data_IF_216488845868
#
_entry.id   IF_216488845868
#
_cell.length_a   1.000
_cell.length_b   1.000
_cell.length_c   1.000
_cell.angle_alpha   90.00
_cell.angle_beta   90.00
_cell.angle_gamma   90.00
#
_symmetry.space_group_name_H-M   'P 1'
#
loop_
_entity.id
_entity.type
_entity.pdbx_description
1 polymer ?
#
# COMPACT_ATOMS: atom_id res chain seq x y z
N UNK A 1 15.83 -16.23 18.52
CA UNK A 1 16.46 -15.72 19.98
C UNK A 1 15.41 -15.88 21.31
N UNK A 2 15.39 -17.24 22.19
CA UNK A 2 14.77 -17.88 22.94
C UNK A 2 14.43 -16.68 24.11
N UNK A 3 15.38 -16.07 24.76
CA UNK A 3 15.83 -15.03 25.46
C UNK A 3 15.24 -13.76 25.50
N UNK A 4 14.09 -13.16 24.82
CA UNK A 4 13.43 -12.21 24.14
C UNK A 4 12.31 -12.07 24.44
N UNK A 5 12.06 -13.66 24.72
CA UNK A 5 10.32 -13.87 25.21
C UNK A 5 9.70 -13.39 26.14
N UNK A 6 8.67 -12.62 25.88
CA UNK A 6 7.49 -12.09 26.94
C UNK A 6 6.00 -12.32 26.15
N UNK A 7 5.21 -11.88 27.32
CA UNK A 7 3.94 -12.22 27.22
C UNK A 7 3.03 -11.46 25.85
N UNK A 8 3.78 -9.82 26.08
CA UNK A 8 4.05 -9.08 24.59
C UNK A 8 4.68 -8.34 24.75
N UNK A 9 5.50 -8.61 23.55
CA UNK A 9 6.60 -7.92 23.04
C UNK A 9 6.46 -6.93 22.40
N UNK A 10 7.17 -5.76 23.25
CA UNK A 10 6.96 -4.50 22.17
C UNK A 10 7.48 -4.52 20.76
N UNK A 11 7.29 -3.42 19.99
CA UNK A 11 8.16 -3.75 18.75
C UNK A 11 9.48 -3.93 18.28
N UNK A 12 10.03 -3.36 19.03
CA UNK A 12 11.53 -3.85 18.92
C UNK A 12 12.09 -5.08 19.29
N UNK A 13 11.24 -5.69 20.13
CA UNK A 13 11.72 -6.97 20.95
C UNK A 13 11.42 -7.59 19.94
N UNK A 14 9.84 -7.67 19.30
CA UNK A 14 9.38 -8.29 18.06
C UNK A 14 10.39 -8.53 16.72
N UNK A 15 10.89 -7.41 16.33
CA UNK A 15 11.71 -7.12 15.04
C UNK A 15 12.87 -7.49 15.67
N UNK A 16 13.30 -7.46 16.40
CA UNK A 16 14.79 -8.28 17.26
C UNK A 16 15.02 -9.40 17.30
N UNK A 17 13.94 -10.32 17.51
CA UNK A 17 14.08 -11.56 17.51
C UNK A 17 13.57 -12.55 16.31
N UNK A 18 13.50 -11.29 15.15
CA UNK A 18 13.35 -12.06 13.60
C UNK A 18 14.88 -11.41 13.03
N UNK A 19 15.72 -10.35 13.76
CA UNK A 19 16.95 -10.17 13.07
C UNK A 19 17.71 -11.51 12.84
N UNK A 20 18.61 -11.52 12.11
CA UNK A 20 19.55 -12.57 11.75
C UNK A 20 20.70 -12.20 11.14
N UNK A 21 21.89 -12.61 11.06
CA UNK A 21 22.99 -11.86 10.16
C UNK A 21 22.86 -11.64 8.81
N UNK A 22 21.66 -11.94 8.22
CA UNK A 22 21.29 -11.89 6.86
C UNK A 22 20.28 -10.40 6.36
N UNK A 23 19.23 -10.93 8.04
CA UNK A 23 18.30 -10.10 7.49
C UNK A 23 18.14 -9.27 9.05
N UNK A 24 18.60 -8.12 8.43
CA UNK A 24 19.11 -6.80 9.51
C UNK A 24 18.11 -5.80 9.02
N UNK A 25 17.64 -5.76 7.78
CA UNK A 25 16.52 -4.44 7.72
C UNK A 25 15.35 -5.10 7.17
N UNK A 26 14.40 -4.00 7.86
CA UNK A 26 13.04 -3.91 7.92
C UNK A 26 12.15 -2.66 7.40
N UNK A 27 11.18 -3.14 6.65
CA UNK A 27 9.97 -2.15 6.21
C UNK A 27 9.10 -2.50 7.03
N UNK A 28 8.04 -1.59 7.67
CA UNK A 28 6.72 -1.80 8.07
C UNK A 28 5.90 -0.47 7.30
N UNK A 29 4.88 -1.14 6.54
CA UNK A 29 4.44 -0.52 5.82
C UNK A 29 3.12 -0.38 6.54
N UNK A 30 2.36 0.87 7.01
CA UNK A 30 0.44 0.75 7.47
C UNK A 30 -0.12 1.35 6.36
N UNK A 31 -1.06 1.07 5.89
CA UNK A 31 -2.17 1.21 5.06
C UNK A 31 -3.40 1.69 5.93
N UNK A 32 -3.99 3.01 4.89
CA UNK A 32 -5.33 3.41 5.77
C UNK A 32 -4.83 3.87 7.33
N UNK A 33 -3.66 4.77 7.55
CA UNK A 33 -3.34 4.79 8.93
C UNK A 33 -3.84 5.81 9.45
N UNK A 34 -5.03 6.85 8.72
CA UNK A 34 -5.95 7.23 9.42
C UNK A 34 -7.02 6.76 10.72
N UNK A 35 -6.83 4.97 10.29
CA UNK A 35 -7.95 4.48 11.05
C UNK A 35 -7.16 4.37 12.74
N UNK A 36 -5.71 5.23 12.81
CA UNK A 36 -4.92 4.68 14.45
C UNK A 36 -5.62 5.80 15.04
N UNK A 37 -6.12 7.18 14.63
CA UNK A 37 -6.65 7.86 15.29
C UNK A 37 -8.00 7.31 15.78
N UNK A 38 -9.19 6.03 15.31
CA UNK A 38 -9.97 6.06 15.82
C UNK A 38 -10.12 5.34 16.91
N UNK A 39 -8.69 4.32 17.57
CA UNK A 39 -8.27 3.47 18.58
C UNK A 39 -8.64 4.49 19.79
N UNK A 40 -8.74 3.82 21.24
CA UNK A 40 -8.58 4.30 22.23
C UNK A 40 -7.10 4.78 22.79
N UNK A 41 -7.62 6.68 23.50
CA UNK A 41 -5.94 7.06 23.44
C UNK A 41 -4.92 6.20 24.36
N UNK A 42 -4.80 5.46 25.04
CA UNK A 42 -4.10 4.57 26.03
C UNK A 42 -3.47 3.63 24.45
N UNK A 43 -3.94 3.25 24.03
CA UNK A 43 -3.70 2.37 22.52
C UNK A 43 -2.56 3.28 21.88
N UNK A 44 -3.08 4.36 21.92
CA UNK A 44 -2.57 5.34 20.19
C UNK A 44 -1.44 5.56 21.26
N UNK A 45 -1.16 5.82 22.52
CA UNK A 45 0.00 6.62 23.34
C UNK A 45 0.96 5.41 23.40
N UNK A 46 0.47 3.88 23.92
CA UNK A 46 1.28 2.59 23.39
C UNK A 46 2.13 2.26 22.48
N UNK A 47 1.27 2.74 20.96
CA UNK A 47 1.92 2.24 19.95
C UNK A 47 2.85 3.71 19.24
N UNK A 48 2.94 4.80 19.85
CA UNK A 48 3.37 5.85 19.73
C UNK A 48 4.96 6.15 20.53
N UNK A 49 4.54 5.19 21.65
CA UNK A 49 5.88 5.16 22.33
C UNK A 49 6.69 3.60 21.36
N UNK A 50 6.33 2.60 21.48
CA UNK A 50 6.82 1.65 20.98
C UNK A 50 7.64 2.00 19.57
N UNK A 51 6.82 2.59 18.78
CA UNK A 51 7.39 3.02 17.59
C UNK A 51 8.64 4.02 17.96
N UNK A 52 8.49 4.99 18.78
CA UNK A 52 9.74 5.68 19.10
C UNK A 52 10.97 5.13 18.99
N UNK A 53 10.93 4.49 20.32
CA UNK A 53 11.38 3.23 20.32
C UNK A 53 12.19 2.14 19.63
N UNK A 54 11.60 1.74 19.04
CA UNK A 54 11.87 1.52 17.66
C UNK A 54 12.58 2.10 17.04
N UNK A 55 12.56 3.35 16.55
CA UNK A 55 13.03 4.14 15.26
C UNK A 55 14.24 5.02 16.29
N UNK A 56 14.06 5.28 17.05
CA UNK A 56 15.45 6.51 17.76
C UNK A 56 16.12 6.11 18.81
N UNK A 57 15.38 4.73 19.32
CA UNK A 57 16.56 4.31 20.51
C UNK A 57 17.31 3.50 20.19
N UNK A 58 18.64 3.36 20.73
CA UNK A 58 19.55 2.57 20.30
C UNK A 58 19.22 1.11 21.25
N UNK A 59 18.29 0.85 22.14
CA UNK A 59 17.99 -0.36 23.04
C UNK A 59 16.71 0.05 24.04
N UNK A 60 16.10 -0.43 24.22
CA UNK A 60 14.80 0.21 24.90
C UNK A 60 15.32 -0.25 26.56
N UNK A 61 14.77 0.79 27.23
CA UNK A 61 15.11 0.73 28.96
C UNK A 61 14.78 -0.71 29.25
N UNK A 62 13.60 -1.21 29.28
CA UNK A 62 13.33 -3.01 29.65
C UNK A 62 14.53 -3.76 29.51
N UNK A 63 15.42 -3.72 28.01
CA UNK A 63 16.11 -4.48 27.74
C UNK A 63 17.42 -3.59 28.33
N UNK A 64 17.62 -3.14 28.52
CA UNK A 64 19.28 -2.70 29.28
C UNK A 64 18.87 -2.81 31.02
N UNK A 65 18.10 -2.82 31.40
CA UNK A 65 17.83 -3.45 32.64
C UNK A 65 18.19 -5.03 32.87
N UNK A 66 17.65 -5.70 31.68
CA UNK A 66 17.89 -7.15 31.90
C UNK A 66 19.46 -7.42 31.15
N UNK A 67 20.22 -6.49 30.35
CA UNK A 67 21.57 -6.58 30.07
C UNK A 67 22.35 -7.48 30.62
N UNK A 68 22.47 -7.13 32.44
CA UNK A 68 23.40 -8.00 33.02
C UNK A 68 23.00 -9.17 33.34
N UNK A 69 21.71 -9.87 33.24
CA UNK A 69 21.29 -11.38 33.28
C UNK A 69 21.91 -12.13 31.83
N UNK A 70 22.46 -11.06 30.55
CA UNK A 70 22.29 -12.11 29.73
C UNK A 70 24.58 -12.32 29.48
N UNK A 71 24.53 -13.21 29.01
CA UNK A 71 25.98 -13.85 28.57
C UNK A 71 26.59 -13.11 27.21
N UNK A 72 27.69 -13.17 27.07
CA UNK A 72 28.58 -12.34 26.36
C UNK A 72 27.84 -12.14 24.64
N UNK A 73 27.48 -13.44 24.20
CA UNK A 73 26.87 -13.91 22.83
C UNK A 73 25.22 -13.13 22.87
N UNK A 74 24.97 -13.47 23.65
CA UNK A 74 23.54 -12.68 23.86
C UNK A 74 23.68 -11.10 24.00
N UNK A 75 24.67 -10.71 24.63
CA UNK A 75 24.63 -8.93 24.81
C UNK A 75 25.47 -8.54 22.84
N UNK A 76 25.85 -9.45 22.57
CA UNK A 76 26.41 -8.77 21.14
C UNK A 76 24.78 -8.75 19.96
N UNK A 77 24.29 -10.06 20.26
CA UNK A 77 22.91 -10.04 19.34
C UNK A 77 22.20 -8.95 19.69
N UNK A 78 21.75 -8.68 20.93
CA UNK A 78 20.98 -7.31 21.62
C UNK A 78 21.43 -6.03 20.62
N UNK A 79 22.74 -6.28 21.25
CA UNK A 79 23.19 -4.72 20.97
C UNK A 79 23.53 -4.62 19.01
N UNK A 80 23.43 -5.61 18.65
CA UNK A 80 23.55 -5.35 16.90
C UNK A 80 22.62 -4.44 16.56
N UNK A 81 23.11 -3.68 15.51
CA UNK A 81 22.28 -2.53 14.80
C UNK A 81 21.24 -3.30 14.04
N UNK A 82 19.65 -2.50 13.88
CA UNK A 82 18.67 -2.77 13.08
C UNK A 82 17.87 -1.90 12.31
N UNK A 83 18.01 -1.81 10.96
CA UNK A 83 17.96 -1.10 10.11
C UNK A 83 16.38 -1.28 9.84
N UNK A 84 15.48 0.08 10.39
CA UNK A 84 14.38 0.36 10.12
C UNK A 84 13.98 1.42 9.53
N UNK A 85 12.86 0.97 8.78
CA UNK A 85 12.14 1.90 7.89
C UNK A 85 10.57 1.81 8.12
N UNK A 86 9.41 3.04 8.36
CA UNK A 86 8.31 2.98 8.12
C UNK A 86 7.63 3.52 7.08
N UNK A 87 6.50 2.87 6.49
CA UNK A 87 5.67 3.76 5.53
C UNK A 87 4.55 4.30 5.91
N UNK A 88 4.10 5.28 6.42
CA UNK A 88 2.43 5.69 6.81
C UNK A 88 1.67 5.70 5.17
N UNK A 89 0.94 5.26 4.80
CA UNK A 89 0.00 5.70 3.96
C UNK A 89 -1.26 6.59 4.65
N UNK A 90 -1.67 7.53 4.11
CA UNK A 90 -3.15 8.09 4.77
C UNK A 90 -3.29 8.84 3.75
N UNK A 91 -4.42 9.60 3.82
CA UNK A 91 -5.49 10.23 3.13
C UNK A 91 -4.63 11.76 3.27
N UNK A 92 -4.97 12.51 1.77
CA UNK A 92 -4.83 13.75 1.98
C UNK A 92 -5.64 14.39 2.82
N UNK A 93 -6.77 14.32 3.09
CA UNK A 93 -7.68 15.15 4.22
C UNK A 93 -7.58 14.65 5.71
N UNK A 94 -6.87 13.41 5.73
CA UNK A 94 -6.47 13.21 7.38
C UNK A 94 -4.69 13.69 7.77
N UNK A 95 -4.60 14.22 6.21
CA UNK A 95 -3.09 13.94 7.17
C UNK A 95 -2.69 15.42 8.23
N UNK A 96 -3.58 16.17 8.55
CA UNK A 96 -4.11 16.64 9.66
C UNK A 96 -3.35 16.21 10.78
N UNK A 97 -3.86 14.75 11.02
CA UNK A 97 -4.08 14.16 12.26
C UNK A 97 -2.27 13.44 12.86
N UNK A 98 -1.66 13.31 11.75
CA UNK A 98 -0.25 13.17 12.07
C UNK A 98 0.66 14.25 13.04
N UNK A 99 -0.25 15.40 12.88
CA UNK A 99 0.44 16.89 13.53
C UNK A 99 0.21 16.18 15.08
N UNK A 100 -0.23 15.65 15.86
CA UNK A 100 -0.97 15.05 17.19
C UNK A 100 0.03 13.69 17.77
N UNK A 101 1.19 13.40 16.78
CA UNK A 101 2.62 12.35 16.90
C UNK A 101 3.64 13.06 16.77
N UNK A 102 4.04 14.28 16.82
CA UNK A 102 5.08 15.06 16.67
C UNK A 102 5.86 15.02 17.84
N UNK A 103 5.13 15.00 19.07
CA UNK A 103 5.27 15.27 20.31
C UNK A 103 6.47 13.60 20.52
N UNK A 104 6.30 12.77 19.99
CA UNK A 104 6.76 11.58 20.25
C UNK A 104 7.56 10.98 19.13
N UNK A 105 6.89 11.25 18.11
CA UNK A 105 7.67 11.16 16.43
C UNK A 105 8.15 12.17 15.87
N UNK A 106 9.29 13.00 15.65
CA UNK A 106 9.18 14.23 15.67
C UNK A 106 9.63 14.40 13.89
N UNK A 107 10.30 13.45 13.45
CA UNK A 107 10.59 12.99 12.26
C UNK A 107 9.58 12.54 11.28
N UNK A 108 7.95 12.26 12.24
CA UNK A 108 7.19 11.95 11.09
C UNK A 108 6.66 12.22 9.91
N UNK A 109 7.18 13.72 10.23
CA UNK A 109 6.10 14.48 8.84
C UNK A 109 7.55 15.25 7.73
N UNK A 110 8.94 14.49 8.49
CA UNK A 110 10.22 15.28 7.23
C UNK A 110 10.31 14.26 6.12
N UNK A 111 9.34 13.21 5.92
CA UNK A 111 9.30 12.79 4.33
C UNK A 111 8.03 13.14 4.02
N UNK A 112 7.47 13.65 3.11
CA UNK A 112 6.32 13.37 2.51
C UNK A 112 6.10 12.99 0.93
N UNK A 113 5.47 12.31 0.45
CA UNK A 113 5.54 12.01 -0.80
C UNK A 113 3.61 12.10 -1.00
N UNK A 114 3.52 12.52 -1.71
CA UNK A 114 1.92 12.70 -2.51
C UNK A 114 1.79 12.35 -3.71
N UNK A 115 1.39 11.03 -3.47
CA UNK A 115 0.55 10.25 -4.79
C UNK A 115 -0.55 11.54 -5.48
N UNK A 116 0.06 12.07 -6.80
CA UNK A 116 -0.55 12.98 -7.25
C UNK A 116 -1.40 12.26 -8.51
N UNK A 117 -2.20 12.83 -9.32
CA UNK A 117 -3.37 11.70 -10.31
C UNK A 117 -2.64 11.48 -10.97
N UNK A 118 -3.31 10.78 -11.73
CA UNK A 118 -2.05 10.34 -13.53
C UNK A 118 -2.78 11.46 -14.68
N UNK A 119 -1.26 11.41 -14.75
CA UNK A 119 -1.67 12.24 -16.41
C UNK A 119 -2.59 11.19 -17.21
N UNK A 120 -2.84 11.44 -18.26
CA UNK A 120 -3.15 11.27 -19.31
C UNK A 120 -2.61 9.91 -20.24
N UNK A 121 -1.51 10.15 -20.36
CA UNK A 121 -0.37 8.82 -20.91
C UNK A 121 -0.71 7.92 -19.66
N UNK A 122 -0.13 8.04 -18.40
CA UNK A 122 -0.52 6.87 -17.21
C UNK A 122 -1.49 6.13 -17.07
N UNK A 123 -3.24 7.08 -16.97
CA UNK A 123 -4.26 6.88 -17.17
C UNK A 123 -4.76 5.90 -18.19
N UNK A 124 -4.26 5.90 -19.66
CA UNK A 124 -4.67 5.34 -20.65
C UNK A 124 -3.70 3.72 -20.63
N UNK A 125 -2.61 4.42 -20.23
CA UNK A 125 -1.78 2.68 -20.11
C UNK A 125 -2.06 1.82 -18.65
N UNK A 126 -2.73 2.89 -17.66
CA UNK A 126 -3.35 1.75 -16.15
C UNK A 126 -5.16 1.41 -17.18
N UNK A 127 -5.79 1.83 -18.23
CA UNK A 127 -6.52 1.13 -18.80
C UNK A 127 -6.73 -0.22 -19.76
N UNK A 128 -5.78 0.38 -20.56
CA UNK A 128 -5.13 -0.50 -21.55
C UNK A 128 -4.58 -1.95 -21.33
N UNK A 129 -3.67 -1.71 -20.83
CA UNK A 129 -2.64 -2.28 -20.15
C UNK A 129 -2.89 -4.03 -19.69
N UNK A 130 -3.83 -3.78 -18.55
CA UNK A 130 -4.68 -4.63 -17.58
C UNK A 130 -5.83 -5.35 -18.68
N UNK A 131 -6.83 -4.35 -19.61
CA UNK A 131 -7.08 -5.26 -19.93
C UNK A 131 -6.80 -6.72 -21.34
N UNK A 132 -5.68 -6.21 -21.93
CA UNK A 132 -5.61 -6.83 -22.92
C UNK A 132 -4.27 -8.58 -22.36
N UNK A 133 -4.28 -8.21 -21.27
CA UNK A 133 -3.36 -9.58 -20.39
C UNK A 133 -4.88 -10.41 -19.88
N UNK A 134 -4.24 -11.23 -20.98
CA UNK A 134 -5.31 -12.53 -21.07
C UNK A 134 -4.75 -13.74 -20.43
N UNK A 135 -5.44 -14.97 -20.33
CA UNK A 135 -5.00 -16.01 -19.52
C UNK A 135 -4.17 -16.73 -20.77
N UNK A 136 -3.38 -16.41 -21.95
CA UNK A 136 -3.12 -16.81 -22.76
C UNK A 136 -1.28 -17.01 -22.58
N UNK A 137 -0.91 -16.15 -21.30
CA UNK A 137 0.31 -16.17 -20.98
C UNK A 137 0.44 -16.65 -19.62
N UNK A 138 -0.62 -16.93 -19.12
CA UNK A 138 -0.50 -17.48 -17.76
C UNK A 138 0.09 -19.03 -17.43
N UNK A 139 1.81 -18.62 -16.65
CA UNK A 139 2.36 -20.10 -17.07
C UNK A 139 2.06 -20.64 -15.64
N UNK A 140 0.85 -20.62 -14.62
CA UNK A 140 0.59 -20.84 -13.00
C UNK A 140 -0.98 -20.47 -13.27
N UNK A 141 -1.77 -21.74 -12.33
CA UNK A 141 -3.03 -21.40 -12.11
C UNK A 141 -3.08 -19.98 -11.44
N UNK A 142 -2.10 -19.43 -10.69
CA UNK A 142 -1.78 -18.15 -9.85
C UNK A 142 -1.97 -16.77 -11.29
N UNK A 143 -1.97 -17.06 -12.00
CA UNK A 143 -2.30 -16.07 -13.18
C UNK A 143 -3.03 -16.12 -14.26
N UNK A 144 -3.77 -17.15 -13.56
CA UNK A 144 -5.63 -16.88 -14.64
C UNK A 144 -6.25 -15.75 -14.19
N UNK A 145 -6.72 -14.72 -14.97
CA UNK A 145 -7.12 -13.58 -14.50
C UNK A 145 -8.81 -14.28 -15.16
N UNK A 146 -9.85 -13.73 -14.10
CA UNK A 146 -11.30 -14.30 -13.92
C UNK A 146 -11.96 -13.56 -15.56
N UNK A 147 -11.51 -12.19 -15.69
CA UNK A 147 -12.03 -11.24 -17.27
C UNK A 147 -10.85 -12.06 -18.07
N UNK A 148 -11.70 -12.48 -19.42
CA UNK A 148 -10.78 -12.13 -20.48
C UNK A 148 -10.09 -11.36 -21.15
N UNK A 149 -9.44 -11.22 -21.94
CA UNK A 149 -8.56 -10.18 -22.91
C UNK A 149 -9.75 -9.75 -23.03
N UNK A 150 -9.67 -8.20 -23.55
CA UNK A 150 -10.23 -7.06 -24.42
C UNK A 150 -9.93 -6.26 -24.68
N UNK A 151 -10.63 -5.28 -25.83
CA UNK A 151 -9.81 -4.15 -25.91
C UNK A 151 -10.99 -3.11 -25.98
N UNK A 152 -10.58 -1.44 -26.01
CA UNK A 152 -10.97 -0.83 -26.03
C UNK A 152 -11.25 0.00 -27.37
N UNK A 153 -12.25 0.59 -27.86
CA UNK A 153 -12.55 1.48 -29.05
C UNK A 153 -11.93 2.89 -28.69
N UNK A 154 -11.19 3.82 -29.90
CA UNK A 154 -10.68 4.80 -29.59
C UNK A 154 -11.34 6.12 -28.82
N UNK A 155 -13.07 5.36 -29.64
CA UNK A 155 -14.09 6.88 -28.81
C UNK A 155 -14.80 6.55 -27.07
N UNK A 156 -14.69 5.34 -26.71
CA UNK A 156 -14.80 4.84 -25.46
C UNK A 156 -13.55 5.63 -24.70
N UNK A 157 -12.31 4.71 -25.11
CA UNK A 157 -11.35 5.72 -24.51
C UNK A 157 -11.37 7.25 -24.12
N UNK A 158 -11.26 7.63 -25.02
CA UNK A 158 -11.61 8.99 -25.72
C UNK A 158 -12.73 10.05 -24.21
N UNK A 159 -13.88 9.09 -23.84
CA UNK A 159 -15.16 9.18 -23.16
C UNK A 159 -14.36 9.00 -21.87
N UNK A 160 -13.63 8.25 -21.76
CA UNK A 160 -13.20 8.11 -20.31
C UNK A 160 -12.71 9.30 -19.92
N UNK A 161 -11.75 9.39 -20.67
CA UNK A 161 -10.61 10.48 -20.27
C UNK A 161 -11.22 11.88 -20.52
N UNK A 162 -12.55 12.38 -21.00
CA UNK A 162 -13.07 13.38 -20.94
C UNK A 162 -13.93 13.54 -19.83
N UNK A 163 -14.51 12.40 -19.14
CA UNK A 163 -15.53 12.23 -17.99
C UNK A 163 -14.52 12.41 -16.87
N UNK A 164 -13.36 11.69 -16.71
CA UNK A 164 -12.39 11.29 -15.56
C UNK A 164 -11.38 12.33 -15.22
N UNK A 165 -11.27 13.60 -16.25
CA UNK A 165 -10.34 14.42 -15.76
C UNK A 165 -10.73 15.30 -14.98
N UNK A 166 -10.59 15.70 -13.93
CA UNK A 166 -10.92 16.65 -13.19
C UNK A 166 -10.93 18.10 -13.59
N UNK A 167 -11.93 18.59 -13.32
CA UNK A 167 -11.78 20.11 -13.47
C UNK A 167 -11.09 21.06 -12.72
N UNK A 168 -10.19 20.66 -11.91
CA UNK A 168 -9.28 21.21 -11.12
C UNK A 168 -7.77 21.28 -11.24
N UNK A 169 -7.12 20.47 -12.48
CA UNK A 169 -6.34 20.19 -13.18
C UNK A 169 -6.51 18.53 -14.23
N UNK A 170 -5.88 18.57 -14.95
CA UNK A 170 -5.05 17.63 -15.97
C UNK A 170 -4.73 16.66 -15.73
N UNK A 171 -5.28 16.05 -14.90
CA UNK A 171 -5.01 14.57 -14.21
C UNK A 171 -6.09 14.03 -14.05
N UNK A 172 -6.14 12.77 -13.96
CA UNK A 172 -7.22 11.45 -14.24
C UNK A 172 -6.87 10.49 -12.68
N UNK A 173 -7.75 10.81 -11.55
CA UNK A 173 -7.81 9.91 -9.83
C UNK A 173 -7.82 8.84 -9.98
N UNK A 174 -6.71 7.90 -9.71
CA UNK A 174 -6.65 6.45 -10.23
C UNK A 174 -7.71 5.77 -9.55
N UNK A 175 -8.39 6.02 -8.35
CA UNK A 175 -9.68 5.86 -7.76
C UNK A 175 -10.91 5.98 -8.52
N UNK A 176 -10.95 6.82 -9.49
CA UNK A 176 -12.19 6.37 -10.65
C UNK A 176 -12.11 6.08 -11.56
N UNK A 177 -10.42 5.67 -11.84
CA UNK A 177 -10.45 4.82 -12.86
C UNK A 177 -10.66 3.48 -12.97
N UNK A 178 -10.42 3.24 -11.21
CA UNK A 178 -10.73 1.65 -11.08
C UNK A 178 -12.26 1.28 -10.49
N UNK A 179 -12.72 1.94 -10.42
CA UNK A 179 -14.43 2.01 -10.50
C UNK A 179 -14.84 1.99 -11.75
N UNK A 180 -15.17 2.53 -12.62
CA UNK A 180 -15.12 2.54 -13.91
C UNK A 180 -14.55 1.19 -14.94
N UNK A 181 -12.70 0.92 -14.52
CA UNK A 181 -12.65 -0.20 -15.45
C UNK A 181 -13.15 -1.56 -14.86
N UNK A 182 -13.93 -1.78 -12.71
CA UNK A 182 -14.05 -2.42 -12.18
C UNK A 182 -15.33 -3.09 -12.60
N UNK A 183 -16.41 -2.17 -13.33
CA UNK A 183 -17.77 -1.94 -13.56
C UNK A 183 -17.55 -2.37 -15.63
N UNK A 184 -16.57 -2.01 -15.98
CA UNK A 184 -16.54 -2.70 -17.51
C UNK A 184 -16.03 -4.18 -17.53
N UNK A 185 -14.82 -4.39 -16.72
CA UNK A 185 -14.89 -5.95 -16.62
C UNK A 185 -15.58 -6.55 -16.24
N UNK A 186 -16.64 -6.27 -14.94
CA UNK A 186 -17.70 -7.25 -14.50
C UNK A 186 -18.65 -7.49 -15.50
N UNK A 187 -18.39 -6.09 -16.31
CA UNK A 187 -19.85 -6.50 -17.72
C UNK A 187 -19.26 -7.11 -18.89
N UNK A 188 -17.77 -7.54 -18.91
CA UNK A 188 -17.47 -8.49 -20.26
C UNK A 188 -17.29 -9.72 -19.16
N UNK A 189 -17.07 -9.99 -18.18
CA UNK A 189 -16.99 -11.20 -17.42
C UNK A 189 -18.68 -11.79 -17.40
N UNK A 190 -19.39 -10.62 -17.73
CA UNK A 190 -20.76 -11.34 -17.96
C UNK A 190 -21.39 -11.46 -19.28
N UNK A 191 -20.42 -11.66 -20.11
CA UNK A 191 -20.52 -11.64 -21.85
C UNK A 191 -21.38 -10.49 -22.21
N UNK A 192 -21.77 -9.44 -21.58
CA UNK A 192 -22.68 -8.17 -22.00
C UNK A 192 -21.68 -7.83 -23.50
N UNK A 193 -20.77 -7.58 -23.23
CA UNK A 193 -20.03 -6.34 -24.62
C UNK A 193 -19.44 -7.66 -25.68
N UNK A 194 -20.16 -7.18 -26.67
CA UNK A 194 -19.74 -7.96 -27.87
C UNK A 194 -18.31 -7.72 -28.78
N UNK A 195 -17.89 -9.09 -29.04
CA UNK A 195 -16.90 -8.51 -30.48
C UNK A 195 -17.53 -7.51 -31.80
N UNK A 196 -16.78 -6.12 -31.76
CA UNK A 196 -17.71 -5.50 -32.60
C UNK A 196 -17.25 -5.70 -34.11
N UNK A 197 -15.37 -5.77 -34.15
CA UNK A 197 -14.46 -5.63 -34.80
C UNK A 197 -14.44 -7.41 -35.75
N UNK A 198 -15.05 -8.25 -35.17
CA UNK A 198 -14.24 -9.71 -35.47
C UNK A 198 -12.95 -10.61 -35.04
N UNK A 199 -12.39 -9.96 -34.44
CA UNK A 199 -11.35 -9.89 -34.31
C UNK A 199 -11.33 -11.53 -33.08
N UNK A 200 -12.38 -11.66 -32.25
CA UNK A 200 -12.06 -12.64 -31.16
C UNK A 200 -12.39 -11.85 -30.13
N UNK A 201 -12.21 -11.06 -29.55
CA UNK A 201 -11.93 -10.03 -28.30
C UNK A 201 -13.59 -9.16 -28.15
N UNK A 202 -13.49 -8.80 -26.88
CA UNK A 202 -14.99 -8.17 -27.11
C UNK A 202 -14.41 -6.16 -26.94
N UNK A 203 -15.09 -5.51 -27.49
CA UNK A 203 -14.63 -4.27 -27.76
C UNK A 203 -15.91 -3.65 -27.08
N UNK A 204 -14.98 -2.74 -26.06
CA UNK A 204 -15.70 -1.90 -25.13
C UNK A 204 -15.95 -0.71 -26.08
N UNK A 205 -16.94 -0.18 -26.23
CA UNK A 205 -17.45 1.23 -27.01
C UNK A 205 -18.48 1.87 -26.31
N UNK A 206 -18.56 3.43 -26.18
CA UNK A 206 -18.93 4.79 -25.70
C UNK A 206 -20.72 4.03 -25.01
N UNK A 207 -21.10 3.27 -25.57
CA UNK A 207 -22.45 2.31 -25.15
C UNK A 207 -22.87 1.40 -23.84
N UNK A 208 -21.25 1.06 -23.93
CA UNK A 208 -21.07 -0.18 -22.83
C UNK A 208 -20.78 1.15 -21.39
N UNK A 209 -20.06 2.32 -21.54
CA UNK A 209 -19.35 2.74 -20.23
C UNK A 209 -20.29 2.87 -19.28
N UNK A 210 -20.21 3.10 -17.96
CA UNK A 210 -21.39 3.19 -17.06
C UNK A 210 -21.63 4.53 -16.85
N UNK A 211 -22.29 5.54 -16.32
CA UNK A 211 -23.25 6.47 -16.12
C UNK A 211 -21.76 7.36 -14.99
N UNK A 212 -21.83 8.43 -15.76
CA UNK A 212 -20.76 8.93 -14.71
C UNK A 212 -21.59 10.28 -14.32
#
# INVERSE_FOLDING_TARGET
MDFLQTENPGLWRHLKQKQTAEQNQFVLIFDQFEEFFSYPPAQQQAFRKQLAELLYATLPTDVQEQLDELNGEQIRAVLQPMQVKVILSIRSDRMSLLDSMKDTLPAILHKRYELKPLNLKQAREAIVQPAIKGNDKAQSWKETFITPPFEYTPSALKKIEQELTSEIGDGIEAFQLQIVCAEIEKAIRLGKIPDRDGNGLPDVDITDLPDF
#
